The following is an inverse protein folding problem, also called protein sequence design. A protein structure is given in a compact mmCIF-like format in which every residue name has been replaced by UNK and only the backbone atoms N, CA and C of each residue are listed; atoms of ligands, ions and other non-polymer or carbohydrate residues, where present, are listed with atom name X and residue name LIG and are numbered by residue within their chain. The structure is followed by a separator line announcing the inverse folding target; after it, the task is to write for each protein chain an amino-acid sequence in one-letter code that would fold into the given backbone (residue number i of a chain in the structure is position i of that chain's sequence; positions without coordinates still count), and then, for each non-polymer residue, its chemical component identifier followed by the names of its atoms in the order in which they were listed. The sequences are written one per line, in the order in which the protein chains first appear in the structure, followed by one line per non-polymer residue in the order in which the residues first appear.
data_IF_967563501526
#
_entry.id   IF_967563501526
#
_cell.length_a   1.000
_cell.length_b   1.000
_cell.length_c   1.000
_cell.angle_alpha   90.00
_cell.angle_beta   90.00
_cell.angle_gamma   90.00
#
_symmetry.space_group_name_H-M   'P 1'
#
loop_
_entity.id
_entity.type
_entity.pdbx_description
1 polymer ?
#
# COMPACT_ATOMS: atom_id res chain seq x y z
N UNK A 1 -10.11 51.25 -97.67
CA UNK A 1 -11.60 51.18 -97.90
C UNK A 1 -11.68 49.83 -97.67
N UNK A 2 -12.65 49.45 -96.41
CA UNK A 2 -13.51 49.79 -95.21
C UNK A 2 -13.13 49.54 -94.04
N UNK A 3 -13.21 50.74 -92.83
CA UNK A 3 -13.00 50.60 -91.54
C UNK A 3 -14.40 49.79 -90.77
N UNK A 4 -14.38 49.09 -90.37
CA UNK A 4 -14.76 49.35 -88.45
C UNK A 4 -14.54 49.00 -87.39
N UNK A 5 -14.43 49.75 -86.10
CA UNK A 5 -13.66 49.69 -84.83
C UNK A 5 -14.91 49.11 -83.43
N UNK A 6 -13.80 48.84 -82.64
CA UNK A 6 -13.71 48.94 -81.23
C UNK A 6 -14.37 47.28 -80.71
N UNK A 7 -14.56 46.98 -79.67
CA UNK A 7 -13.87 47.47 -78.66
C UNK A 7 -13.67 46.25 -76.96
N UNK A 8 -12.44 46.51 -76.27
CA UNK A 8 -12.47 45.64 -75.26
C UNK A 8 -13.68 44.76 -74.29
N UNK A 9 -12.64 43.69 -73.37
CA UNK A 9 -13.02 43.42 -72.11
C UNK A 9 -13.88 42.68 -71.94
N UNK A 10 -13.38 41.15 -71.06
CA UNK A 10 -14.14 40.69 -69.65
C UNK A 10 -13.23 39.69 -69.16
N UNK A 11 -12.65 39.95 -68.04
CA UNK A 11 -12.51 38.66 -67.39
C UNK A 11 -13.71 37.35 -66.67
N UNK A 12 -13.10 36.46 -66.70
CA UNK A 12 -13.21 35.10 -66.00
C UNK A 12 -12.74 34.53 -65.84
N UNK A 13 -13.01 33.76 -63.98
CA UNK A 13 -12.48 33.34 -63.05
C UNK A 13 -12.82 31.66 -63.53
N UNK A 14 -11.93 30.78 -63.21
CA UNK A 14 -12.38 29.21 -63.26
C UNK A 14 -11.41 28.53 -63.02
N UNK A 15 -11.81 27.06 -62.27
CA UNK A 15 -11.21 26.56 -61.24
C UNK A 15 -10.99 25.01 -62.34
N UNK A 16 -9.56 24.23 -61.55
CA UNK A 16 -9.99 22.89 -61.82
C UNK A 16 -8.57 22.22 -60.74
N UNK A 17 -8.87 20.92 -60.22
CA UNK A 17 -8.79 20.44 -58.95
C UNK A 17 -7.59 18.89 -59.46
N UNK A 18 -7.03 18.68 -58.46
CA UNK A 18 -6.20 17.00 -58.28
C UNK A 18 -5.23 17.03 -58.42
N UNK A 19 -4.18 16.24 -57.71
CA UNK A 19 -4.34 15.35 -56.49
C UNK A 19 -2.36 15.20 -56.26
N UNK A 20 -2.57 14.68 -54.54
CA UNK A 20 -1.25 14.80 -54.20
C UNK A 20 -1.30 13.39 -53.25
N UNK A 21 0.34 12.78 -53.86
CA UNK A 21 0.44 11.63 -53.35
C UNK A 21 1.73 11.51 -52.36
N UNK A 22 1.59 11.16 -51.11
CA UNK A 22 2.36 11.41 -49.74
C UNK A 22 2.68 10.28 -49.29
N UNK A 23 3.65 9.56 -50.06
CA UNK A 23 4.62 8.71 -48.64
C UNK A 23 5.68 8.60 -47.63
N UNK A 24 5.03 8.29 -46.68
CA UNK A 24 5.47 8.67 -45.42
C UNK A 24 6.30 7.38 -45.43
N UNK A 25 7.73 7.72 -44.98
CA UNK A 25 8.47 6.66 -44.11
C UNK A 25 8.42 6.98 -42.34
N UNK A 26 7.45 6.66 -41.55
CA UNK A 26 7.84 6.56 -40.33
C UNK A 26 9.11 5.95 -39.69
N UNK A 27 9.72 6.25 -39.39
CA UNK A 27 11.23 6.76 -38.42
C UNK A 27 10.74 6.57 -36.48
N UNK A 28 10.32 4.54 -36.22
CA UNK A 28 10.12 4.87 -34.95
C UNK A 28 10.67 5.65 -34.07
N UNK A 29 11.09 6.76 -33.27
CA UNK A 29 12.06 7.48 -32.13
C UNK A 29 11.26 6.22 -30.72
N UNK A 30 12.48 6.06 -29.99
CA UNK A 30 12.32 6.14 -29.11
C UNK A 30 11.40 7.03 -28.19
N UNK A 31 10.29 6.64 -27.35
CA UNK A 31 9.38 7.15 -26.84
C UNK A 31 10.57 7.66 -25.10
N UNK A 32 11.16 9.55 -25.54
CA UNK A 32 11.74 9.61 -23.98
C UNK A 32 10.12 9.68 -23.32
N UNK A 33 10.25 9.01 -21.77
CA UNK A 33 9.09 9.39 -21.18
C UNK A 33 9.38 10.93 -20.52
N UNK A 34 8.72 11.34 -20.66
CA UNK A 34 8.39 12.88 -19.62
C UNK A 34 8.16 12.60 -18.68
N UNK A 35 9.53 13.44 -18.11
CA UNK A 35 9.85 12.99 -16.46
C UNK A 35 8.45 14.35 -15.52
N UNK A 36 7.47 14.35 -16.73
CA UNK A 36 6.23 15.64 -15.90
C UNK A 36 5.11 14.78 -15.22
N UNK A 37 4.85 13.99 -15.26
CA UNK A 37 3.55 13.56 -14.32
C UNK A 37 3.98 12.98 -13.46
N UNK A 38 4.84 12.47 -12.20
CA UNK A 38 4.66 11.95 -11.09
C UNK A 38 4.00 12.86 -10.58
N UNK A 39 2.63 12.62 -10.17
CA UNK A 39 1.22 13.04 -9.39
C UNK A 39 2.56 12.80 -8.01
N UNK A 40 2.18 13.68 -7.15
CA UNK A 40 2.92 13.73 -5.47
C UNK A 40 1.83 13.29 -5.20
N UNK A 41 1.38 11.99 -4.90
CA UNK A 41 0.25 11.63 -3.54
C UNK A 41 1.12 12.26 -2.58
N UNK A 42 0.50 13.32 -2.18
CA UNK A 42 0.87 13.89 -0.48
C UNK A 42 0.08 12.55 0.60
N UNK A 43 1.10 11.75 0.93
CA UNK A 43 0.58 10.89 1.89
C UNK A 43 -0.51 11.82 3.06
N UNK A 44 -1.51 11.03 2.95
CA UNK A 44 -2.28 11.95 4.08
C UNK A 44 -1.87 11.07 5.60
N UNK A 45 -1.79 11.58 6.59
CA UNK A 45 -1.17 11.25 7.39
C UNK A 45 -2.04 10.79 8.59
N UNK A 46 -1.83 9.04 7.83
CA UNK A 46 -2.74 8.12 9.09
C UNK A 46 -2.50 8.22 10.38
N UNK A 47 -3.60 8.20 10.55
CA UNK A 47 -4.00 8.41 12.44
C UNK A 47 -3.75 7.38 12.95
N UNK A 48 -2.56 7.61 13.85
CA UNK A 48 -1.66 6.67 14.40
C UNK A 48 -2.68 5.38 15.44
N UNK A 49 -3.04 4.19 15.13
CA UNK A 49 -3.45 3.61 16.48
C UNK A 49 -3.36 4.18 17.66
N UNK A 50 -4.22 4.22 18.10
CA UNK A 50 -4.61 4.55 19.75
C UNK A 50 -3.26 4.02 20.57
N UNK A 51 -1.81 4.73 21.08
CA UNK A 51 -0.98 4.34 21.44
C UNK A 51 -1.12 3.57 22.86
N UNK A 52 -0.68 2.33 22.91
CA UNK A 52 -0.53 1.64 24.20
C UNK A 52 0.87 2.49 24.74
N UNK A 53 0.74 2.80 25.71
CA UNK A 53 1.50 3.68 26.49
C UNK A 53 1.74 1.93 27.55
N UNK A 54 2.97 2.07 27.72
CA UNK A 54 3.75 0.53 28.79
C UNK A 54 4.62 1.30 29.99
N UNK A 55 4.51 1.31 31.42
CA UNK A 55 4.94 1.29 32.81
C UNK A 55 6.10 -0.18 32.84
N UNK A 56 6.15 -1.16 32.16
CA UNK A 56 6.00 -2.55 32.65
C UNK A 56 7.07 -2.95 31.76
N UNK A 57 8.36 -3.50 32.15
CA UNK A 57 9.60 -4.17 31.07
C UNK A 57 9.56 -5.64 32.04
N UNK A 58 9.53 -6.96 30.67
CA UNK A 58 10.24 -8.24 31.43
C UNK A 58 11.53 -8.01 30.71
N UNK A 59 12.65 -8.51 31.64
CA UNK A 59 14.13 -8.11 31.93
C UNK A 59 14.87 -9.87 31.62
N UNK A 60 15.41 -10.45 31.05
CA UNK A 60 15.92 -11.55 31.38
C UNK A 60 17.51 -11.29 31.39
N UNK A 61 17.82 -12.09 32.31
CA UNK A 61 19.85 -12.23 32.49
C UNK A 61 20.17 -13.35 32.02
N UNK A 62 21.20 -13.46 31.61
CA UNK A 62 22.22 -14.44 31.03
C UNK A 62 22.65 -14.81 32.74
N UNK A 63 22.79 -16.38 32.16
CA UNK A 63 23.04 -17.15 33.56
C UNK A 63 23.62 -16.82 34.90
N UNK A 64 23.47 -16.25 35.66
CA UNK A 64 23.55 -15.70 37.09
C UNK A 64 22.98 -16.18 38.50
N UNK A 65 23.30 -16.42 39.39
CA UNK A 65 22.70 -16.79 40.28
C UNK A 65 21.53 -15.58 41.04
N UNK A 66 20.53 -16.62 41.77
CA UNK A 66 19.13 -15.61 41.63
C UNK A 66 19.43 -14.20 42.41
N UNK A 67 20.19 -13.96 43.46
CA UNK A 67 20.73 -12.80 44.09
C UNK A 67 21.17 -11.97 43.03
N UNK A 68 22.47 -12.36 42.26
CA UNK A 68 23.24 -11.33 41.15
C UNK A 68 22.03 -10.91 40.10
N UNK A 69 21.39 -12.04 39.85
CA UNK A 69 20.60 -11.57 38.18
C UNK A 69 19.31 -10.06 38.99
N UNK A 70 19.17 -10.02 40.26
CA UNK A 70 18.17 -9.07 40.58
C UNK A 70 18.63 -7.54 40.95
N UNK A 71 20.08 -7.46 41.35
CA UNK A 71 20.99 -6.08 41.11
C UNK A 71 21.68 -5.98 39.69
N UNK A 72 21.42 -7.00 38.88
CA UNK A 72 21.73 -6.75 37.63
C UNK A 72 20.91 -6.25 36.73
N UNK A 73 19.54 -6.55 37.26
CA UNK A 73 17.99 -6.17 36.18
C UNK A 73 17.45 -4.74 36.60
N UNK A 74 18.34 -4.51 38.16
CA UNK A 74 18.05 -2.97 38.77
C UNK A 74 19.36 -2.08 38.57
N UNK A 75 20.56 -2.16 37.78
CA UNK A 75 21.36 -1.92 37.50
C UNK A 75 21.28 -0.96 35.97
N UNK A 76 20.59 -2.50 35.35
CA UNK A 76 20.98 -2.68 33.99
C UNK A 76 19.55 -1.62 33.50
N UNK A 77 18.15 -1.21 34.24
CA UNK A 77 16.88 -1.29 34.33
C UNK A 77 17.20 0.40 35.09
N UNK A 78 18.22 0.75 36.09
CA UNK A 78 18.66 2.03 36.60
C UNK A 78 19.20 3.00 35.48
N UNK A 79 20.38 2.48 34.90
CA UNK A 79 21.02 2.96 33.83
C UNK A 79 20.01 3.11 32.26
N UNK A 80 19.40 2.31 32.31
CA UNK A 80 18.51 2.53 30.91
C UNK A 80 17.57 3.78 31.05
N UNK A 81 16.91 3.72 32.04
CA UNK A 81 15.77 4.78 32.77
C UNK A 81 16.24 5.89 32.65
N UNK A 82 17.67 6.04 33.35
CA UNK A 82 18.87 7.56 34.03
C UNK A 82 18.36 8.03 32.46
N UNK A 83 18.75 7.51 31.00
CA UNK A 83 19.19 7.99 29.87
C UNK A 83 17.36 9.05 29.58
N UNK A 84 16.62 7.96 29.97
CA UNK A 84 15.32 8.63 29.24
C UNK A 84 14.47 9.78 30.64
N UNK A 85 15.28 10.22 32.05
CA UNK A 85 14.60 10.69 33.05
C UNK A 85 13.65 10.34 33.71
N UNK A 86 13.38 8.88 33.82
CA UNK A 86 12.53 7.95 34.55
C UNK A 86 12.92 7.13 35.61
N UNK A 87 12.37 7.22 36.50
CA UNK A 87 13.09 6.18 37.15
C UNK A 87 12.39 4.38 37.15
N UNK A 88 13.31 3.93 37.65
CA UNK A 88 12.82 1.94 37.42
C UNK A 88 13.03 1.11 38.84
N UNK A 89 12.21 0.52 38.79
CA UNK A 89 11.91 -0.51 39.94
C UNK A 89 11.65 -1.66 39.51
N UNK A 90 12.65 -2.83 40.17
CA UNK A 90 12.13 -4.10 40.28
C UNK A 90 10.41 -4.52 40.62
N UNK A 91 10.02 -4.85 39.95
CA UNK A 91 8.26 -5.14 40.64
C UNK A 91 8.14 -7.02 41.02
N UNK A 92 8.73 -7.75 40.42
CA UNK A 92 8.53 -9.01 40.82
C UNK A 92 9.10 -10.27 39.69
N UNK A 93 9.21 -11.21 39.85
CA UNK A 93 9.55 -12.22 39.03
C UNK A 93 8.70 -13.26 37.98
N UNK A 94 9.01 -13.54 36.95
CA UNK A 94 7.92 -14.49 36.36
C UNK A 94 8.49 -15.84 36.44
N UNK A 95 7.49 -16.77 36.29
CA UNK A 95 7.39 -18.00 35.93
C UNK A 95 8.59 -18.70 34.96
N UNK A 96 9.12 -17.80 33.97
CA UNK A 96 9.79 -18.48 33.10
C UNK A 96 11.27 -17.81 33.23
N UNK A 97 11.35 -17.21 34.77
CA UNK A 97 12.67 -16.80 34.73
C UNK A 97 13.35 -15.21 34.52
N UNK A 98 11.73 -14.43 34.06
CA UNK A 98 11.99 -13.17 33.45
C UNK A 98 11.81 -12.38 34.84
N UNK A 99 12.30 -11.18 34.72
CA UNK A 99 12.50 -9.72 35.62
C UNK A 99 11.25 -8.76 35.54
N UNK A 100 10.18 -8.29 35.82
CA UNK A 100 9.66 -7.33 35.72
C UNK A 100 9.82 -6.06 36.18
N UNK A 101 10.35 -5.11 35.79
CA UNK A 101 10.75 -3.93 36.01
C UNK A 101 9.64 -2.83 35.65
N UNK A 102 9.09 -2.19 36.57
CA UNK A 102 8.59 -0.87 36.68
C UNK A 102 8.64 0.36 36.29
N UNK A 103 8.64 1.39 35.31
CA UNK A 103 9.16 2.86 35.69
C UNK A 103 7.99 3.81 35.82
N UNK A 104 8.46 4.75 36.84
CA UNK A 104 7.45 5.47 37.14
C UNK A 104 6.70 6.62 36.26
N UNK A 105 6.59 6.56 34.91
CA UNK A 105 5.92 6.98 33.88
C UNK A 105 6.33 6.18 33.09
N UNK A 106 4.34 5.89 32.35
CA UNK A 106 4.18 5.30 30.76
C UNK A 106 4.75 5.80 29.69
N UNK A 107 5.44 4.89 28.86
CA UNK A 107 6.52 5.27 27.69
C UNK A 107 5.60 5.01 26.80
N UNK A 108 5.43 5.66 25.56
CA UNK A 108 4.95 5.77 24.37
C UNK A 108 5.59 5.06 23.66
N UNK A 109 5.52 4.02 22.62
CA UNK A 109 6.08 3.11 21.57
C UNK A 109 7.52 3.02 21.49
N UNK A 110 7.31 4.15 20.68
CA UNK A 110 8.71 4.77 20.46
C UNK A 110 9.82 4.59 21.59
N UNK A 111 9.07 5.40 22.62
CA UNK A 111 9.98 6.05 23.82
C UNK A 111 10.48 4.00 24.59
N UNK A 112 9.37 3.42 24.70
CA UNK A 112 9.51 1.57 24.79
C UNK A 112 10.78 0.92 24.31
N UNK A 113 10.48 1.26 22.61
CA UNK A 113 11.82 0.65 21.99
C UNK A 113 13.19 1.27 22.61
N UNK A 114 13.11 2.51 22.60
CA UNK A 114 14.64 3.08 22.77
C UNK A 114 14.67 2.33 24.21
N UNK A 115 14.02 2.28 25.30
CA UNK A 115 14.57 1.63 26.60
C UNK A 115 15.38 0.60 26.44
N UNK A 116 14.11 -0.57 25.67
CA UNK A 116 14.26 -1.59 25.90
C UNK A 116 15.97 -1.98 24.58
N UNK A 117 16.16 -1.18 23.44
CA UNK A 117 17.18 -1.21 23.04
C UNK A 117 17.95 -0.73 23.89
N UNK A 118 18.57 0.47 25.19
CA UNK A 118 19.09 0.70 25.86
C UNK A 118 19.29 -0.73 27.03
N UNK A 119 18.57 -1.47 27.41
CA UNK A 119 18.74 -2.66 28.54
C UNK A 119 19.31 -3.82 27.50
N UNK A 120 19.47 -3.92 26.32
CA UNK A 120 19.76 -5.03 25.25
C UNK A 120 21.33 -4.68 24.67
N UNK A 121 21.88 -3.60 25.28
CA UNK A 121 22.97 -3.08 24.97
C UNK A 121 23.92 -3.49 26.03
N UNK A 122 23.41 -4.12 27.60
CA UNK A 122 23.68 -4.11 28.78
C UNK A 122 24.28 -5.77 28.76
N UNK A 123 25.70 -5.82 28.99
CA UNK A 123 26.53 -6.94 28.59
C UNK A 123 25.36 -8.48 29.58
N UNK A 124 24.87 -8.30 30.80
CA UNK A 124 24.54 -8.84 31.44
C UNK A 124 22.71 -9.27 31.36
N UNK A 125 22.35 -8.55 30.16
CA UNK A 125 20.90 -8.73 29.85
C UNK A 125 20.98 -9.85 28.68
N UNK A 126 20.33 -10.94 29.07
CA UNK A 126 19.64 -11.75 27.70
C UNK A 126 18.52 -11.66 26.29
N UNK A 127 17.77 -10.50 26.59
CA UNK A 127 16.09 -10.31 26.52
C UNK A 127 15.82 -9.22 27.00
N UNK A 128 15.28 -8.38 26.56
CA UNK A 128 14.04 -7.24 27.10
C UNK A 128 13.08 -6.90 26.04
N UNK A 129 11.83 -7.03 26.40
CA UNK A 129 10.46 -6.58 26.31
C UNK A 129 9.49 -5.75 26.82
N UNK A 130 8.62 -5.09 26.10
CA UNK A 130 7.99 -4.37 26.99
C UNK A 130 6.42 -5.04 27.48
N UNK A 131 6.31 -4.73 28.79
CA UNK A 131 5.34 -5.71 29.09
C UNK A 131 3.53 -5.21 29.05
N UNK A 132 2.95 -4.76 28.20
CA UNK A 132 1.76 -4.03 27.62
C UNK A 132 0.63 -4.61 27.45
N UNK A 133 -0.24 -4.17 28.32
CA UNK A 133 -1.63 -5.14 28.23
C UNK A 133 -2.25 -4.84 26.91
N UNK A 134 -2.26 -5.79 26.23
CA UNK A 134 -2.81 -5.85 25.01
C UNK A 134 -4.63 -5.61 25.53
N UNK A 135 -5.14 -4.53 24.21
CA UNK A 135 -6.17 -4.84 24.64
C UNK A 135 -7.20 -5.54 23.39
N UNK A 136 -8.32 -6.12 23.20
CA UNK A 136 -8.75 -6.83 22.44
C UNK A 136 -9.41 -5.82 21.44
N UNK A 137 -8.87 -5.66 19.79
CA UNK A 137 -9.35 -4.89 19.35
C UNK A 137 -10.93 -5.17 19.27
N UNK A 138 -12.21 -4.34 18.63
CA UNK A 138 -13.27 -4.84 18.78
C UNK A 138 -13.20 -5.74 17.15
N UNK A 139 -14.51 -6.22 17.08
CA UNK A 139 -14.46 -6.83 15.64
C UNK A 139 -14.87 -5.66 14.60
N UNK A 140 -14.57 -5.93 13.17
CA UNK A 140 -14.56 -5.39 12.23
C UNK A 140 -16.54 -4.75 12.46
N UNK A 141 -17.28 -3.80 12.31
CA UNK A 141 -18.31 -3.67 12.66
C UNK A 141 -19.17 -4.00 10.70
N UNK A 142 -18.42 -4.00 9.95
CA UNK A 142 -19.04 -5.05 8.33
C UNK A 142 -19.80 -5.60 8.92
N UNK A 143 -21.25 -5.60 7.96
CA UNK A 143 -22.31 -6.39 8.19
C UNK A 143 -22.71 -7.67 7.34
N UNK A 144 -21.47 -8.35 6.69
CA UNK A 144 -21.35 -9.40 6.38
C UNK A 144 -19.55 -9.69 6.80
N UNK A 145 -18.86 -9.77 7.67
CA UNK A 145 -17.78 -9.94 8.43
C UNK A 145 -17.77 -11.20 9.25
N UNK A 146 -19.07 -11.85 9.34
CA UNK A 146 -19.36 -13.15 10.04
C UNK A 146 -19.69 -14.14 8.71
N UNK A 147 -19.44 -13.43 7.57
CA UNK A 147 -19.48 -14.92 6.16
C UNK A 147 -18.27 -15.07 5.61
N UNK A 148 -16.85 -13.71 6.27
CA UNK A 148 -15.83 -14.30 5.86
C UNK A 148 -15.30 -14.88 6.98
N UNK A 149 -15.27 -16.22 7.08
CA UNK A 149 -14.74 -17.51 7.78
C UNK A 149 -13.21 -17.56 7.59
N UNK A 150 -12.55 -17.46 6.71
CA UNK A 150 -11.26 -16.96 5.80
C UNK A 150 -10.66 -16.33 6.62
N UNK A 151 -11.20 -15.49 7.22
CA UNK A 151 -10.38 -14.55 8.13
C UNK A 151 -10.47 -14.93 9.53
N UNK A 152 -11.50 -15.70 9.89
CA UNK A 152 -10.77 -16.02 11.51
C UNK A 152 -11.43 -17.10 12.17
N UNK A 153 -11.95 -17.80 11.40
CA UNK A 153 -12.74 -19.75 11.81
C UNK A 153 -11.29 -20.69 11.92
N UNK A 154 -11.25 -21.37 12.77
CA UNK A 154 -10.47 -22.56 12.94
C UNK A 154 -10.92 -23.93 12.67
N UNK A 155 -10.80 -24.99 11.91
CA UNK A 155 -9.73 -25.09 11.05
C UNK A 155 -9.57 -24.06 9.99
N UNK A 156 -8.92 -23.22 9.18
CA UNK A 156 -8.91 -23.01 8.15
C UNK A 156 -8.92 -21.28 6.96
N UNK A 157 -9.39 -20.49 8.33
CA UNK A 157 -9.19 -19.33 8.49
C UNK A 157 -7.76 -18.84 8.66
N UNK A 158 -7.20 -17.73 8.00
CA UNK A 158 -5.69 -16.72 8.37
C UNK A 158 -5.55 -16.30 9.85
N UNK A 159 -6.19 -16.12 10.25
CA UNK A 159 -6.51 -15.53 12.22
C UNK A 159 -5.83 -13.69 11.81
N UNK A 160 -6.78 -13.49 10.84
CA UNK A 160 -6.49 -12.06 10.88
C UNK A 160 -7.08 -11.22 11.95
N UNK A 161 -8.14 -11.55 12.48
CA UNK A 161 -8.41 -10.60 13.64
C UNK A 161 -7.70 -10.60 14.82
N UNK A 162 -6.80 -11.52 14.99
CA UNK A 162 -6.28 -11.90 16.07
C UNK A 162 -4.56 -10.60 15.66
N UNK A 163 -4.59 -11.06 14.26
CA UNK A 163 -3.19 -9.93 13.85
C UNK A 163 -3.84 -8.13 13.75
N UNK A 164 -4.58 -7.89 14.27
CA UNK A 164 -5.66 -6.88 13.88
C UNK A 164 -5.54 -5.94 15.40
N UNK A 165 -5.06 -7.00 16.33
CA UNK A 165 -5.18 -6.52 17.77
C UNK A 165 -3.57 -5.84 17.86
N UNK A 166 -2.56 -6.15 16.70
CA UNK A 166 -1.36 -5.87 16.82
C UNK A 166 -0.87 -4.73 15.60
N UNK A 167 -1.74 -4.96 14.28
CA UNK A 167 -1.18 -4.20 13.39
C UNK A 167 -2.76 -4.13 12.27
N UNK A 168 -2.97 -3.22 11.42
CA UNK A 168 -3.53 -3.59 10.58
C UNK A 168 -2.94 -2.72 9.03
N UNK A 169 -2.01 -2.66 9.08
CA UNK A 169 -0.88 -2.45 7.76
C UNK A 169 -0.94 -1.30 7.88
N UNK A 170 -0.98 -0.51 8.43
CA UNK A 170 -0.77 1.23 8.73
C UNK A 170 0.47 1.50 8.18
N UNK A 171 0.69 2.49 7.21
CA UNK A 171 1.78 2.90 6.09
C UNK A 171 2.44 1.93 4.96
N UNK A 172 1.79 0.86 4.69
CA UNK A 172 2.01 -0.11 3.87
C UNK A 172 0.99 0.16 3.30
N UNK A 173 2.03 0.06 1.54
CA UNK A 173 1.39 0.16 0.47
C UNK A 173 1.45 -1.07 -0.38
N UNK A 174 0.16 -1.61 -0.94
CA UNK A 174 0.24 -3.21 -1.41
C UNK A 174 -0.37 -2.84 -3.31
N UNK A 175 0.81 -2.95 -3.67
CA UNK A 175 0.24 -2.76 -5.36
C UNK A 175 -0.54 -4.27 -5.96
N UNK A 176 -1.62 -4.11 -6.31
CA UNK A 176 -2.26 -5.49 -7.36
C UNK A 176 -2.26 -5.24 -8.77
N UNK A 177 -1.63 -5.90 -9.22
CA UNK A 177 -1.84 -6.53 -10.68
C UNK A 177 -2.48 -7.73 -10.91
N UNK A 178 -4.00 -6.79 -11.78
CA UNK A 178 -4.87 -7.33 -11.61
C UNK A 178 -6.00 -6.77 -13.23
N UNK A 179 -7.13 -6.94 -12.98
CA UNK A 179 -8.30 -6.53 -14.36
C UNK A 179 -8.08 -5.12 -14.35
N UNK A 180 -8.04 -4.03 -12.91
CA UNK A 180 -8.02 -2.80 -13.02
C UNK A 180 -9.09 -2.75 -11.40
N UNK A 181 -9.57 -1.65 -11.23
CA UNK A 181 -10.47 -1.27 -10.36
C UNK A 181 -11.86 -0.75 -10.68
N UNK A 182 -12.76 -1.01 -9.93
CA UNK A 182 -14.13 -0.55 -10.25
C UNK A 182 -14.41 0.73 -9.12
N UNK A 183 -15.25 1.34 -8.97
CA UNK A 183 -15.59 2.75 -8.19
C UNK A 183 -16.50 1.86 -7.17
N UNK A 184 -15.85 1.43 -5.69
CA UNK A 184 -16.85 1.08 -4.40
C UNK A 184 -16.52 1.27 -3.61
N UNK A 185 -18.06 1.87 -2.99
CA UNK A 185 -17.88 2.35 -1.77
C UNK A 185 -17.16 1.65 -0.57
N UNK A 186 -16.66 0.35 -0.73
CA UNK A 186 -16.00 0.05 0.31
C UNK A 186 -14.79 -0.44 0.46
N UNK A 187 -13.75 0.22 -1.21
CA UNK A 187 -12.20 0.20 -1.70
C UNK A 187 -12.13 1.14 -1.84
N UNK A 188 -13.00 2.44 -1.98
CA UNK A 188 -12.31 3.33 -2.42
C UNK A 188 -11.70 4.41 -1.31
N UNK A 189 -12.07 4.58 -0.65
CA UNK A 189 -11.50 5.28 0.88
C UNK A 189 -10.01 4.61 1.09
N UNK A 190 -9.95 3.22 0.18
CA UNK A 190 -8.21 2.77 0.90
C UNK A 190 -7.74 2.52 -0.87
N UNK A 191 -8.04 2.41 -1.87
CA UNK A 191 -7.31 3.31 -3.04
C UNK A 191 -6.82 3.98 -3.26
N UNK A 192 -5.52 3.68 -3.85
CA UNK A 192 -4.63 4.94 -4.15
C UNK A 192 -4.15 5.20 -5.60
N UNK A 193 -4.46 6.50 -6.68
CA UNK A 193 -4.20 5.88 -7.79
C UNK A 193 -2.92 5.15 -8.22
N UNK A 194 -3.47 4.73 -9.11
CA UNK A 194 -2.78 3.53 -9.78
C UNK A 194 -1.75 3.92 -11.41
N UNK A 195 -2.20 2.58 -12.09
CA UNK A 195 -1.94 2.67 -13.78
C UNK A 195 -1.97 1.79 -14.19
N UNK A 196 -2.63 2.18 -15.75
CA UNK A 196 -3.12 0.89 -16.37
C UNK A 196 -1.88 0.62 -17.58
N UNK A 197 -1.35 -0.68 -17.46
CA UNK A 197 0.08 -1.47 -18.38
C UNK A 197 -0.84 -2.03 -19.83
N UNK A 198 -2.13 -1.64 -20.03
CA UNK A 198 -2.77 -2.55 -21.24
C UNK A 198 -2.35 -1.65 -22.07
N UNK A 199 -1.22 -2.12 -23.26
CA UNK A 199 -0.45 -1.39 -24.03
C UNK A 199 -1.63 -1.25 -25.57
N UNK A 200 -2.90 -2.58 -25.88
CA UNK A 200 -3.40 -2.67 -26.69
C UNK A 200 -4.69 -1.95 -26.47
N UNK A 201 -4.92 -1.38 -26.80
CA UNK A 201 -6.62 -0.58 -26.78
C UNK A 201 -7.35 -1.32 -27.12
N UNK A 202 -7.55 -2.14 -27.86
CA UNK A 202 -8.75 -3.08 -28.35
C UNK A 202 -9.09 -3.65 -26.60
N UNK A 203 -7.77 -4.22 -26.13
CA UNK A 203 -7.53 -5.39 -24.99
C UNK A 203 -8.21 -4.25 -23.74
N UNK A 204 -7.50 -2.73 -23.75
CA UNK A 204 -8.20 -2.10 -22.48
C UNK A 204 -9.34 -1.51 -22.20
N UNK A 205 -9.84 -1.28 -23.66
CA UNK A 205 -11.41 -1.16 -24.03
C UNK A 205 -11.52 -0.16 -23.37
N UNK A 206 -11.08 0.96 -22.91
CA UNK A 206 -10.79 2.58 -22.87
C UNK A 206 -10.70 3.38 -23.89
N UNK A 207 -10.22 3.21 -25.34
CA UNK A 207 -9.91 4.15 -25.97
C UNK A 207 -8.73 3.94 -26.38
N UNK A 208 -7.82 3.42 -25.68
CA UNK A 208 -5.97 4.10 -25.86
C UNK A 208 -4.96 2.85 -25.25
N UNK A 209 -3.69 2.61 -25.27
CA UNK A 209 -2.78 1.93 -24.14
C UNK A 209 -2.76 2.31 -22.90
N UNK A 210 -2.02 1.65 -22.22
CA UNK A 210 -1.22 2.33 -21.18
C UNK A 210 -1.42 4.19 -20.85
N UNK A 211 -1.78 3.88 -19.68
CA UNK A 211 -2.72 5.67 -19.12
C UNK A 211 -2.48 5.45 -17.40
N UNK A 212 -2.52 6.74 -17.03
CA UNK A 212 -2.94 6.71 -15.35
C UNK A 212 -4.44 6.67 -14.81
N UNK A 213 -5.25 6.06 -15.93
CA UNK A 213 -6.78 5.70 -15.44
C UNK A 213 -6.57 4.05 -15.31
N UNK A 214 -6.61 3.51 -13.76
CA UNK A 214 -6.46 1.83 -13.99
C UNK A 214 -8.00 1.32 -13.68
N UNK A 215 -9.08 2.22 -14.06
CA UNK A 215 -10.05 1.85 -14.14
C UNK A 215 -10.76 0.48 -14.91
N UNK A 216 -11.54 -0.90 -13.95
CA UNK A 216 -11.75 -1.65 -14.74
C UNK A 216 -13.07 -1.99 -15.62
N UNK A 217 -12.86 -1.78 -17.26
CA UNK A 217 -13.41 -1.30 -18.22
C UNK A 217 -14.40 -2.72 -18.52
N UNK A 218 -14.42 -4.40 -17.68
CA UNK A 218 -14.65 -5.42 -17.73
C UNK A 218 -14.44 -6.15 -19.04
N UNK A 219 -13.77 -7.63 -18.72
CA UNK A 219 -12.73 -8.42 -19.16
C UNK A 219 -14.11 -9.44 -20.14
N UNK A 220 -15.52 -8.66 -20.31
CA UNK A 220 -15.96 -10.13 -20.72
C UNK A 220 -16.07 -10.30 -22.30
N UNK A 221 -15.72 -11.57 -22.78
CA UNK A 221 -15.84 -12.37 -24.23
C UNK A 221 -16.84 -12.80 -24.70
N UNK A 222 -16.94 -12.74 -25.19
CA UNK A 222 -17.97 -13.67 -26.34
C UNK A 222 -17.50 -14.56 -26.61
N UNK A 223 -18.20 -15.74 -27.05
CA UNK A 223 -17.11 -16.97 -27.72
C UNK A 223 -16.54 -16.77 -28.75
N UNK A 224 -15.48 -17.34 -28.55
CA UNK A 224 -14.18 -17.77 -29.67
C UNK A 224 -12.83 -16.60 -29.51
N UNK A 225 -13.53 -15.46 -28.75
CA UNK A 225 -12.31 -14.35 -28.88
C UNK A 225 -11.36 -14.52 -27.98
N UNK A 226 -11.19 -14.85 -26.55
CA UNK A 226 -10.25 -15.19 -25.81
C UNK A 226 -9.20 -16.31 -25.94
N UNK A 227 -9.73 -17.38 -27.02
CA UNK A 227 -9.64 -18.67 -27.63
C UNK A 227 -10.53 -19.50 -28.50
N UNK A 228 -10.35 -20.70 -29.60
CA UNK A 228 -10.61 -21.02 -30.11
C UNK A 228 -11.10 -21.97 -29.28
N UNK A 229 -12.74 -22.30 -29.46
CA UNK A 229 -14.04 -22.70 -28.45
C UNK A 229 -14.21 -22.01 -27.03
N UNK A 230 -13.84 -20.90 -26.77
CA UNK A 230 -13.79 -20.34 -25.49
C UNK A 230 -15.56 -19.92 -25.71
N UNK A 231 -15.64 -20.31 -24.27
CA UNK A 231 -17.25 -19.93 -24.08
C UNK A 231 -17.51 -18.72 -23.90
N UNK A 232 -18.52 -18.25 -24.62
CA UNK A 232 -18.73 -16.84 -24.16
C UNK A 232 -18.39 -16.40 -22.29
N UNK A 233 -17.73 -15.26 -21.80
CA UNK A 233 -18.22 -15.68 -20.17
C UNK A 233 -18.19 -13.97 -19.75
N UNK A 234 -18.89 -13.70 -18.98
CA UNK A 234 -19.61 -12.60 -18.49
C UNK A 234 -18.29 -12.02 -17.75
N UNK A 235 -17.30 -12.41 -16.88
CA UNK A 235 -16.06 -11.92 -16.49
C UNK A 235 -14.70 -12.94 -16.33
N UNK A 236 -13.38 -13.09 -16.84
CA UNK A 236 -12.40 -13.58 -15.61
C UNK A 236 -11.66 -14.89 -16.76
N UNK A 237 -11.72 -14.89 -18.13
CA UNK A 237 -10.72 -15.82 -19.03
C UNK A 237 -9.84 -15.12 -19.82
N UNK A 238 -9.78 -13.73 -19.97
CA UNK A 238 -8.70 -13.05 -20.61
C UNK A 238 -8.03 -11.89 -19.28
N UNK A 239 -6.85 -12.83 -18.65
CA UNK A 239 -5.87 -12.31 -17.92
C UNK A 239 -5.47 -10.81 -18.50
N UNK A 240 -5.70 -9.18 -18.55
CA UNK A 240 -5.82 -8.36 -18.73
C UNK A 240 -4.96 -7.62 -17.14
N UNK A 241 -4.13 -6.53 -17.27
CA UNK A 241 -2.82 -6.65 -15.66
C UNK A 241 -3.00 -5.14 -16.05
N UNK A 242 -3.44 -4.34 -14.86
CA UNK A 242 -3.53 -3.18 -14.57
C UNK A 242 -2.70 -3.06 -13.04
N UNK A 243 -2.05 -2.15 -12.63
CA UNK A 243 -1.18 -1.93 -11.23
C UNK A 243 -2.04 -1.19 -10.69
N UNK A 244 -2.59 -1.55 -9.41
CA UNK A 244 -2.94 -0.25 -8.71
C UNK A 244 -2.05 -0.50 -7.87
N UNK A 245 -1.72 0.97 -7.21
CA UNK A 245 -1.19 1.03 -5.67
C UNK A 245 -2.31 1.10 -4.99
N UNK A 246 -1.95 -0.40 -3.69
CA UNK A 246 -3.84 -0.30 -3.00
C UNK A 246 -3.07 -0.14 -1.51
N UNK A 247 -4.42 0.48 -0.87
CA UNK A 247 -4.11 0.27 0.64
C UNK A 247 -3.52 0.86 1.50
N UNK A 248 -3.40 1.97 1.66
CA UNK A 248 -3.02 2.75 2.59
C UNK A 248 -4.16 2.57 3.94
N UNK A 249 -4.11 1.90 4.73
CA UNK A 249 -4.59 2.00 6.08
C UNK A 249 -3.75 2.67 7.06
#
# INVERSE_FOLDING_TARGET
MVTSPAKQSLRFMGMATATLLLAGGFAVQPAMADDGDILPAAPQALQPAAEVKTDQFIVGIKDNTVQAVKAAVEEAAGNAASKLGVAAKGLRDTATGGHVVKLDEPLSAVEAEKFVQSLRLDPDVAYAEPDAVMQIAAAPNDTYFNEQWNLWESPGGIRATGAWDYTRGEGVVVAVVDTGITQHPDLDANVLPGYDMIANAADARDGNGRDPDPTDMGDWAPADECAVDSRSSPVEWCNRFVILQGCGG
#
